data_IF_727078686663
#
_entry.id   IF_727078686663
#
_cell.length_a   1.000
_cell.length_b   1.000
_cell.length_c   1.000
_cell.angle_alpha   90.00
_cell.angle_beta   90.00
_cell.angle_gamma   90.00
#
_symmetry.space_group_name_H-M   'P 1'
#
loop_
_entity.id
_entity.type
_entity.pdbx_description
1 polymer ?
#
# COMPACT_ATOMS: atom_id res chain seq x y z
N UNK A 1 -13.47 47.93 24.98
CA UNK A 1 -12.19 47.18 24.39
C UNK A 1 -13.06 46.17 23.36
N UNK A 2 -13.56 46.16 22.44
CA UNK A 2 -13.82 45.47 20.90
C UNK A 2 -12.80 44.44 21.33
N UNK A 3 -13.25 43.01 22.41
CA UNK A 3 -12.99 41.48 22.03
C UNK A 3 -13.19 41.12 20.67
N UNK A 4 -12.69 41.53 19.58
CA UNK A 4 -12.56 40.59 18.48
C UNK A 4 -12.65 38.74 18.73
N UNK A 5 -13.23 38.29 18.47
CA UNK A 5 -13.10 37.08 18.64
C UNK A 5 -12.43 36.75 17.95
N UNK A 6 -11.14 36.18 18.24
CA UNK A 6 -10.76 35.05 17.02
C UNK A 6 -11.30 34.46 16.44
N UNK A 7 -11.48 34.24 15.46
CA UNK A 7 -12.45 33.21 14.65
C UNK A 7 -11.41 31.73 14.72
N UNK A 8 -11.80 30.85 15.44
CA UNK A 8 -11.42 29.13 15.43
C UNK A 8 -11.36 28.97 13.93
N UNK A 9 -10.21 28.99 13.44
CA UNK A 9 -9.40 28.64 12.13
C UNK A 9 -9.63 27.35 11.37
N UNK A 10 -10.60 26.24 12.45
CA UNK A 10 -11.00 24.78 12.49
C UNK A 10 -12.44 24.91 11.67
N UNK A 11 -13.26 26.19 12.23
CA UNK A 11 -15.02 25.98 11.36
C UNK A 11 -14.47 26.00 10.25
N UNK A 12 -13.31 26.67 9.53
CA UNK A 12 -13.37 26.56 8.01
C UNK A 12 -12.72 24.85 7.74
N UNK A 13 -12.44 24.21 8.24
CA UNK A 13 -12.56 22.98 7.95
C UNK A 13 -14.07 21.54 7.58
N UNK A 14 -13.91 21.05 6.76
CA UNK A 14 -15.08 20.22 6.79
C UNK A 14 -14.80 19.86 7.77
N UNK A 15 -16.25 18.35 8.13
CA UNK A 15 -16.43 18.07 9.13
C UNK A 15 -15.24 16.67 9.13
N UNK A 16 -14.64 16.14 8.31
CA UNK A 16 -14.30 14.88 7.89
C UNK A 16 -12.24 15.26 8.62
N UNK A 17 -12.37 16.65 7.93
CA UNK A 17 -10.46 16.95 8.20
C UNK A 17 -10.64 17.19 9.71
N UNK A 18 -11.60 18.17 10.55
CA UNK A 18 -12.08 18.06 12.11
C UNK A 18 -11.93 16.79 12.48
N UNK A 19 -12.33 15.69 12.51
CA UNK A 19 -12.12 14.47 12.56
C UNK A 19 -11.13 14.05 13.02
N UNK A 20 -10.12 14.23 11.57
CA UNK A 20 -8.74 13.63 11.56
C UNK A 20 -7.76 14.50 12.35
N UNK A 21 -8.51 15.66 12.56
CA UNK A 21 -7.19 16.57 13.01
C UNK A 21 -7.87 16.08 14.50
N UNK A 22 -8.99 15.68 15.07
CA UNK A 22 -9.15 15.65 16.36
C UNK A 22 -8.43 14.33 16.91
N UNK A 23 -8.41 13.55 16.06
CA UNK A 23 -7.71 11.77 15.96
C UNK A 23 -6.31 11.88 16.04
N UNK A 24 -5.80 12.80 15.50
CA UNK A 24 -4.35 12.76 15.07
C UNK A 24 -3.92 13.99 16.86
N UNK A 25 -4.37 14.97 16.95
CA UNK A 25 -4.33 15.46 18.65
C UNK A 25 -4.19 14.43 19.58
N UNK A 26 -5.10 13.85 20.01
CA UNK A 26 -5.59 12.64 20.63
C UNK A 26 -4.69 11.76 20.60
N UNK A 27 -3.95 11.39 19.79
CA UNK A 27 -3.03 10.39 19.26
C UNK A 27 -1.36 11.26 20.07
N UNK A 28 -1.36 12.62 19.48
CA UNK A 28 -0.43 13.10 20.41
C UNK A 28 -0.31 13.57 21.99
N UNK A 29 -1.25 12.90 22.10
CA UNK A 29 -1.29 12.92 23.70
C UNK A 29 -0.41 12.00 24.61
N UNK A 30 -0.01 11.46 24.13
CA UNK A 30 0.70 9.85 24.53
C UNK A 30 2.42 10.74 24.80
N UNK A 31 2.63 12.07 23.92
CA UNK A 31 3.71 13.04 24.49
C UNK A 31 3.25 13.69 25.17
N UNK A 32 2.01 14.07 25.93
CA UNK A 32 1.84 15.34 26.80
C UNK A 32 3.14 15.48 27.51
N UNK A 33 4.07 14.97 28.55
CA UNK A 33 5.20 15.73 29.58
C UNK A 33 6.22 16.02 28.46
N UNK A 34 5.61 15.63 27.07
CA UNK A 34 7.22 16.23 26.12
C UNK A 34 6.78 17.70 25.85
N UNK A 35 5.29 17.93 25.07
CA UNK A 35 5.33 18.92 24.60
C UNK A 35 4.59 19.92 25.56
N UNK A 36 4.24 19.63 26.60
CA UNK A 36 3.94 20.70 27.86
C UNK A 36 5.02 21.52 28.00
N UNK A 37 6.14 20.98 28.63
CA UNK A 37 7.12 21.51 28.62
C UNK A 37 8.14 22.17 27.46
N UNK A 38 7.78 22.61 26.40
CA UNK A 38 7.72 23.23 25.53
C UNK A 38 7.47 24.62 25.84
N UNK A 39 9.14 25.29 24.85
CA UNK A 39 8.41 27.03 25.06
C UNK A 39 7.54 26.78 24.08
N UNK A 40 7.24 26.70 23.02
CA UNK A 40 6.20 26.51 22.09
C UNK A 40 5.00 25.29 22.45
N UNK A 41 3.99 25.19 22.87
CA UNK A 41 3.32 24.40 23.47
C UNK A 41 2.36 23.96 22.15
N UNK A 42 2.30 24.58 21.24
CA UNK A 42 1.18 24.18 19.95
C UNK A 42 1.98 23.68 19.17
N UNK A 43 3.26 24.09 19.12
CA UNK A 43 4.52 23.44 18.00
C UNK A 43 5.21 22.30 18.36
N UNK A 44 5.49 22.24 19.44
CA UNK A 44 5.69 21.01 19.92
C UNK A 44 4.40 19.70 19.79
N UNK A 45 3.36 20.32 20.38
CA UNK A 45 2.27 19.23 20.17
C UNK A 45 2.00 19.04 18.43
N UNK A 46 2.22 19.93 17.84
CA UNK A 46 2.08 19.78 16.08
C UNK A 46 3.43 18.30 15.52
N UNK A 47 4.53 18.63 16.27
CA UNK A 47 5.71 17.86 16.40
C UNK A 47 5.17 16.49 16.88
N UNK A 48 4.66 16.42 17.65
CA UNK A 48 4.67 14.78 18.63
C UNK A 48 3.53 14.35 17.90
N UNK A 49 2.59 14.97 16.51
CA UNK A 49 1.33 14.55 15.85
C UNK A 49 2.14 14.40 14.85
N UNK A 50 3.26 15.14 14.39
CA UNK A 50 3.74 14.24 13.22
C UNK A 50 4.69 13.18 13.28
N UNK A 51 5.31 12.45 14.59
CA UNK A 51 6.01 11.72 14.62
C UNK A 51 4.80 10.58 15.66
N UNK A 52 3.66 10.54 15.52
CA UNK A 52 2.40 9.60 15.89
C UNK A 52 2.51 9.13 14.24
N UNK A 53 2.24 10.31 13.30
CA UNK A 53 2.23 9.39 12.00
C UNK A 53 2.41 9.24 11.25
N UNK A 54 3.84 9.76 11.31
CA UNK A 54 4.76 8.81 11.03
C UNK A 54 5.31 7.39 11.45
N UNK A 55 4.91 6.63 12.55
CA UNK A 55 4.88 5.51 13.08
C UNK A 55 3.51 5.10 12.15
N UNK A 56 2.61 5.21 12.13
CA UNK A 56 1.29 4.57 11.51
C UNK A 56 1.78 4.35 9.92
N UNK A 57 2.45 5.44 9.39
CA UNK A 57 3.64 5.43 8.04
C UNK A 57 4.23 4.06 7.71
N UNK A 58 5.20 4.31 8.91
CA UNK A 58 5.77 2.94 8.98
C UNK A 58 5.35 1.81 9.00
N UNK A 59 4.37 1.18 9.65
CA UNK A 59 3.27 0.35 10.19
C UNK A 59 2.69 -0.41 8.82
N UNK A 60 2.12 0.81 7.86
CA UNK A 60 1.55 0.34 7.07
C UNK A 60 2.61 0.11 6.06
N UNK A 61 3.69 0.86 6.01
CA UNK A 61 4.66 0.46 4.98
C UNK A 61 5.18 -0.90 4.84
N UNK A 62 5.53 -1.55 6.51
CA UNK A 62 5.60 -2.61 6.98
C UNK A 62 4.55 -3.54 6.72
N UNK A 63 3.31 -3.53 6.75
CA UNK A 63 2.40 -4.46 6.32
C UNK A 63 2.23 -4.73 5.04
N UNK A 64 2.44 -3.78 4.02
CA UNK A 64 2.30 -4.06 2.33
C UNK A 64 3.70 -4.91 2.30
N UNK A 65 5.03 -4.20 2.72
CA UNK A 65 6.52 -5.19 2.32
C UNK A 65 6.11 -6.72 2.67
N UNK A 66 5.18 -7.32 4.03
CA UNK A 66 4.62 -8.73 4.42
C UNK A 66 3.53 -9.29 3.15
N UNK A 67 2.71 -8.32 2.53
CA UNK A 67 1.76 -8.77 1.59
C UNK A 67 2.32 -8.65 0.34
N UNK A 68 3.49 -8.15 -0.56
CA UNK A 68 4.51 -8.49 -1.57
C UNK A 68 4.82 -9.69 -1.39
N UNK A 69 5.24 -10.40 -0.55
CA UNK A 69 6.09 -11.89 -1.33
C UNK A 69 4.60 -12.97 -1.80
N UNK A 70 4.08 -13.39 -0.31
CA UNK A 70 2.65 -13.47 -0.73
C UNK A 70 2.08 -13.32 -2.22
N UNK A 71 1.69 -12.18 -2.80
CA UNK A 71 1.31 -11.93 -3.92
C UNK A 71 2.55 -12.24 -5.22
N UNK A 72 3.12 -12.01 -5.14
CA UNK A 72 4.36 -12.21 -5.72
C UNK A 72 4.13 -13.64 -6.32
N UNK A 73 4.08 -14.79 -4.78
CA UNK A 73 3.94 -16.28 -5.51
C UNK A 73 2.48 -16.92 -5.59
N UNK A 74 1.77 -15.89 -5.33
CA UNK A 74 -0.40 -16.16 -5.99
C UNK A 74 0.14 -16.22 -7.63
N UNK A 75 0.89 -14.66 -7.84
CA UNK A 75 1.06 -14.37 -9.46
C UNK A 75 2.28 -15.23 -10.16
N UNK A 76 3.48 -16.16 -9.60
CA UNK A 76 3.73 -17.60 -10.12
C UNK A 76 2.87 -18.62 -10.20
N UNK A 77 2.51 -19.05 -9.16
CA UNK A 77 1.52 -19.76 -9.53
C UNK A 77 0.56 -19.61 -10.34
N UNK A 78 -0.06 -18.78 -10.16
CA UNK A 78 -1.41 -18.46 -12.08
C UNK A 78 -0.46 -18.54 -13.34
N UNK A 79 0.70 -17.91 -13.02
CA UNK A 79 1.44 -18.08 -14.34
C UNK A 79 1.66 -19.43 -14.84
N UNK A 80 2.07 -20.53 -13.90
CA UNK A 80 2.56 -21.78 -14.06
C UNK A 80 1.26 -22.25 -14.36
N UNK A 81 0.26 -22.08 -13.60
CA UNK A 81 -0.83 -23.03 -14.33
C UNK A 81 -1.28 -22.38 -15.77
N UNK A 82 -1.43 -20.93 -15.98
CA UNK A 82 -1.31 -20.47 -17.37
C UNK A 82 -1.13 -21.22 -18.37
N UNK A 83 0.27 -21.64 -18.12
CA UNK A 83 1.56 -22.44 -18.83
C UNK A 83 1.26 -23.82 -18.72
N UNK A 84 1.04 -24.16 -18.28
CA UNK A 84 0.53 -26.15 -18.25
C UNK A 84 -0.58 -25.45 -18.78
N UNK A 85 -1.78 -25.03 -18.76
CA UNK A 85 -3.02 -24.99 -19.45
C UNK A 85 -2.44 -24.92 -21.04
N UNK A 86 -2.27 -24.18 -21.24
CA UNK A 86 -1.66 -23.62 -22.90
C UNK A 86 -0.76 -24.65 -23.29
N UNK A 87 0.47 -25.51 -22.67
CA UNK A 87 1.08 -26.61 -23.16
C UNK A 87 0.02 -27.84 -23.35
N UNK A 88 -0.82 -28.02 -22.55
CA UNK A 88 -1.65 -29.17 -22.74
C UNK A 88 -2.20 -28.67 -23.76
N UNK A 89 -3.43 -27.81 -23.89
CA UNK A 89 -3.69 -27.67 -25.26
C UNK A 89 -3.28 -27.51 -26.42
N UNK A 90 -2.28 -27.09 -26.81
CA UNK A 90 -1.11 -26.32 -27.68
C UNK A 90 -0.73 -28.14 -28.16
N UNK A 91 -0.27 -28.91 -26.95
CA UNK A 91 -0.08 -30.10 -27.70
C UNK A 91 -1.40 -31.47 -27.84
N UNK A 92 -2.34 -31.21 -27.52
CA UNK A 92 -3.73 -31.94 -27.59
C UNK A 92 -3.95 -31.31 -28.88
N UNK A 93 -3.66 -30.22 -29.91
CA UNK A 93 -4.21 -30.37 -30.82
C UNK A 93 -2.83 -30.29 -31.56
N UNK A 94 -1.66 -30.53 -31.82
CA UNK A 94 -0.81 -30.21 -32.71
C UNK A 94 0.05 -31.79 -33.13
N UNK A 95 -0.42 -32.27 -31.48
CA UNK A 95 0.15 -34.06 -31.29
C UNK A 95 1.60 -34.13 -32.41
N UNK A 96 2.74 -33.16 -31.75
CA UNK A 96 4.15 -33.32 -32.24
C UNK A 96 4.45 -34.48 -32.14
N UNK A 97 5.09 -35.46 -33.01
CA UNK A 97 5.79 -36.54 -32.90
C UNK A 97 7.26 -36.55 -33.61
N UNK A 98 7.50 -35.64 -33.94
CA UNK A 98 8.95 -35.47 -34.07
C UNK A 98 9.49 -34.50 -33.72
N UNK A 99 10.90 -34.33 -32.91
CA UNK A 99 11.30 -33.45 -32.16
C UNK A 99 11.53 -31.93 -32.94
N UNK A 100 11.10 -31.85 -34.49
CA UNK A 100 11.60 -30.32 -34.31
C UNK A 100 9.87 -29.80 -34.47
N UNK A 101 8.45 -31.12 -34.24
CA UNK A 101 7.83 -30.36 -34.08
C UNK A 101 7.42 -30.14 -32.72
N UNK A 102 8.44 -30.77 -31.60
CA UNK A 102 8.08 -30.57 -30.37
C UNK A 102 8.30 -29.09 -30.08
N UNK A 103 9.91 -29.03 -30.74
CA UNK A 103 10.77 -27.80 -30.09
C UNK A 103 9.49 -26.47 -30.86
N UNK A 104 9.26 -26.37 -32.32
CA UNK A 104 7.96 -25.86 -33.13
C UNK A 104 6.87 -25.59 -32.17
N UNK A 105 6.18 -26.40 -30.96
CA UNK A 105 5.35 -26.68 -30.05
C UNK A 105 5.77 -25.75 -28.83
N UNK A 106 6.72 -25.67 -28.40
CA UNK A 106 7.52 -25.17 -27.72
C UNK A 106 7.37 -23.10 -27.79
N UNK A 107 7.58 -23.30 -28.85
CA UNK A 107 8.21 -21.76 -29.45
C UNK A 107 6.79 -21.24 -29.93
N UNK A 108 5.73 -21.78 -29.70
CA UNK A 108 3.93 -21.26 -30.14
C UNK A 108 3.90 -21.44 -28.29
N UNK A 109 3.96 -22.28 -27.72
CA UNK A 109 3.39 -21.96 -26.28
C UNK A 109 4.56 -20.80 -25.56
N UNK A 110 5.62 -20.39 -25.66
CA UNK A 110 5.96 -19.03 -25.62
C UNK A 110 5.85 -18.00 -25.80
N UNK A 111 5.49 -17.84 -27.23
CA UNK A 111 4.62 -17.01 -27.97
C UNK A 111 3.43 -16.86 -26.67
N UNK A 112 2.29 -17.29 -27.13
CA UNK A 112 1.23 -17.06 -26.22
C UNK A 112 1.31 -16.88 -25.19
N UNK A 113 2.09 -17.81 -24.05
CA UNK A 113 2.53 -16.97 -23.15
C UNK A 113 2.82 -15.09 -22.43
N UNK A 114 2.86 -14.38 -23.79
CA UNK A 114 3.28 -13.36 -24.24
C UNK A 114 1.93 -12.49 -24.72
N UNK A 115 1.16 -12.56 -24.55
CA UNK A 115 -0.33 -12.35 -24.83
C UNK A 115 -0.96 -12.75 -23.67
#
# INVERSE_FOLDING_TARGET
MLFEKEEDWKEFLNDEAKEILSKLLDSAKKHRAAYMQAEDVKVAQVWCALVELKKEIAQFTEAMKKLEEPFKAIVAIGEAEKRKTIERLVTEIIKPEEEAEKEATQKLVESLMRF
#
